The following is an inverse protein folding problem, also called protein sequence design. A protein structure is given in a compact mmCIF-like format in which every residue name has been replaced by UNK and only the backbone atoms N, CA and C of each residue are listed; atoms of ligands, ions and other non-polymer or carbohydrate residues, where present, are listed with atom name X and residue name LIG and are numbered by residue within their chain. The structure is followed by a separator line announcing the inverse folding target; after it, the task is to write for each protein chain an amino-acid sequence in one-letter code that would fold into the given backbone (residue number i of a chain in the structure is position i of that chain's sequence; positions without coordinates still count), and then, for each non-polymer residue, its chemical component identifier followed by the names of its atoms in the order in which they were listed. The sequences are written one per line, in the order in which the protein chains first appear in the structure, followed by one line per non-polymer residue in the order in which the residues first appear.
data_IF_022721129861
#
_entry.id   IF_022721129861
#
_cell.length_a   1.000
_cell.length_b   1.000
_cell.length_c   1.000
_cell.angle_alpha   90.00
_cell.angle_beta   90.00
_cell.angle_gamma   90.00
#
_symmetry.space_group_name_H-M   'P 1'
#
loop_
_entity.id
_entity.type
_entity.pdbx_description
1 polymer ?
#
# COMPACT_ATOMS: atom_id res chain seq x y z
N UNK A 1 50.24 -23.43 31.30
CA UNK A 1 50.73 -21.97 30.49
C UNK A 1 50.90 -23.16 28.86
N UNK A 2 50.35 -22.96 28.00
CA UNK A 2 49.82 -23.56 26.83
C UNK A 2 48.64 -22.83 26.25
N UNK A 3 48.75 -21.77 25.27
CA UNK A 3 47.14 -21.44 24.84
C UNK A 3 47.03 -22.13 23.35
N UNK A 4 46.06 -22.58 23.09
CA UNK A 4 45.46 -22.31 21.60
C UNK A 4 44.99 -21.58 20.82
N UNK A 5 45.55 -21.41 19.34
CA UNK A 5 45.59 -20.45 18.59
C UNK A 5 44.52 -20.67 17.83
N UNK A 6 44.37 -18.98 17.42
CA UNK A 6 43.29 -18.13 16.62
C UNK A 6 43.64 -18.81 14.90
N UNK A 7 42.44 -19.16 14.31
CA UNK A 7 42.53 -19.21 12.73
C UNK A 7 41.46 -18.01 12.32
N UNK A 8 42.10 -17.54 11.35
CA UNK A 8 41.52 -15.91 10.38
C UNK A 8 40.47 -15.89 9.36
N UNK A 9 39.70 -15.06 9.84
CA UNK A 9 38.40 -14.35 9.00
C UNK A 9 39.09 -13.99 7.41
N UNK A 10 38.34 -14.56 6.41
CA UNK A 10 38.09 -13.69 5.23
C UNK A 10 37.40 -14.75 3.92
N UNK A 11 35.74 -14.93 4.16
CA UNK A 11 35.39 -14.63 2.74
C UNK A 11 35.41 -15.51 1.22
N UNK A 12 34.40 -16.41 0.99
CA UNK A 12 33.76 -16.46 0.03
C UNK A 12 33.81 -17.88 -1.25
N UNK A 13 33.13 -18.57 -1.09
CA UNK A 13 32.13 -19.41 -2.69
C UNK A 13 33.34 -20.00 -3.23
N UNK A 14 32.64 -21.29 -3.81
CA UNK A 14 32.40 -22.07 -4.37
C UNK A 14 33.18 -23.63 -3.67
N UNK A 15 32.61 -24.52 -3.71
CA UNK A 15 32.12 -25.63 -4.59
C UNK A 15 30.97 -26.74 -4.06
N UNK A 16 30.13 -26.73 -4.02
CA UNK A 16 28.96 -28.06 -4.34
C UNK A 16 28.54 -27.98 -5.60
N UNK A 17 28.98 -28.79 -6.19
CA UNK A 17 28.48 -29.58 -6.93
C UNK A 17 27.79 -30.41 -6.79
N UNK A 18 26.15 -30.25 -7.11
CA UNK A 18 25.05 -30.87 -7.36
C UNK A 18 23.75 -30.62 -7.78
N UNK A 19 23.80 -31.53 -9.10
CA UNK A 19 22.37 -31.34 -9.85
C UNK A 19 21.18 -30.69 -9.55
N UNK A 20 21.24 -29.64 -11.04
CA UNK A 20 20.27 -29.30 -11.78
C UNK A 20 20.18 -29.46 -13.21
N UNK A 21 18.64 -30.06 -13.57
CA UNK A 21 18.51 -30.43 -15.13
C UNK A 21 18.34 -29.56 -15.96
N UNK A 22 19.25 -29.39 -16.72
CA UNK A 22 19.09 -28.87 -18.03
C UNK A 22 17.78 -28.24 -18.48
N UNK A 23 17.19 -27.02 -18.36
CA UNK A 23 16.00 -26.35 -18.98
C UNK A 23 16.60 -24.55 -19.34
N UNK A 24 17.53 -24.61 -20.27
CA UNK A 24 17.71 -22.98 -20.64
C UNK A 24 18.24 -23.13 -22.31
N UNK A 25 17.27 -23.93 -23.09
CA UNK A 25 17.68 -23.33 -24.41
C UNK A 25 16.22 -23.19 -25.48
N UNK A 26 15.36 -22.13 -24.96
CA UNK A 26 14.00 -21.89 -25.72
C UNK A 26 13.82 -20.40 -25.50
N UNK A 27 14.44 -18.93 -25.58
CA UNK A 27 13.71 -18.13 -25.28
C UNK A 27 14.95 -17.01 -25.71
N UNK A 28 15.14 -17.33 -27.27
CA UNK A 28 16.01 -16.13 -28.35
C UNK A 28 15.41 -16.72 -29.85
N UNK A 29 14.28 -16.11 -30.18
CA UNK A 29 13.89 -15.95 -31.51
C UNK A 29 12.57 -15.65 -31.49
N UNK A 30 12.00 -14.74 -31.15
CA UNK A 30 10.38 -14.51 -31.32
C UNK A 30 10.29 -13.22 -31.31
N UNK A 31 10.95 -12.03 -32.15
CA UNK A 31 10.66 -10.79 -31.87
C UNK A 31 10.46 -9.97 -33.74
N UNK A 32 9.89 -10.87 -34.13
CA UNK A 32 10.09 -10.21 -35.67
C UNK A 32 8.84 -10.96 -36.41
N UNK A 33 7.71 -11.65 -36.25
CA UNK A 33 6.82 -11.77 -36.66
C UNK A 33 5.09 -11.68 -36.27
N UNK A 34 4.85 -10.42 -36.45
CA UNK A 34 3.77 -9.64 -35.70
C UNK A 34 2.87 -8.43 -36.40
N UNK A 35 3.70 -8.70 -37.68
CA UNK A 35 2.66 -7.36 -38.57
C UNK A 35 2.48 -7.31 -39.76
N UNK A 36 2.32 -8.46 -40.10
CA UNK A 36 2.18 -9.19 -41.79
C UNK A 36 0.32 -9.23 -41.87
N UNK A 37 0.27 -9.38 -40.65
CA UNK A 37 -1.55 -10.04 -40.70
C UNK A 37 -2.74 -8.61 -40.58
N UNK A 38 -2.47 -7.36 -41.18
CA UNK A 38 -2.94 -6.25 -40.42
C UNK A 38 -3.31 -5.24 -42.51
N UNK A 39 -2.14 -5.79 -43.06
CA UNK A 39 -2.42 -4.88 -44.61
C UNK A 39 -2.99 -6.10 -45.62
N UNK A 40 -3.70 -6.71 -45.16
CA UNK A 40 -3.96 -7.68 -46.52
C UNK A 40 -5.88 -7.70 -46.25
N UNK A 41 -6.49 -6.44 -46.08
CA UNK A 41 -7.82 -5.96 -45.86
C UNK A 41 -7.97 -5.23 -46.40
N UNK A 42 -6.83 -4.36 -47.34
CA UNK A 42 -7.14 -3.14 -48.37
C UNK A 42 -6.66 -3.86 -50.07
N UNK A 43 -7.41 -4.82 -50.34
CA UNK A 43 -6.88 -5.65 -51.87
C UNK A 43 -8.57 -5.12 -52.49
N UNK A 44 -7.95 -3.68 -52.84
CA UNK A 44 -8.76 -3.00 -53.71
C UNK A 44 -8.75 -4.12 -55.24
N UNK A 45 -10.32 -4.55 -55.74
CA UNK A 45 -9.65 -5.73 -56.94
C UNK A 45 -9.62 -4.41 -58.16
N UNK A 46 -8.71 -4.93 -59.25
CA UNK A 46 -8.80 -4.49 -60.42
C UNK A 46 -10.03 -4.51 -61.06
N UNK A 47 -10.67 -3.42 -61.66
CA UNK A 47 -11.66 -3.86 -62.68
C UNK A 47 -10.89 -4.28 -63.97
N UNK A 48 -11.62 -4.96 -64.67
CA UNK A 48 -11.43 -5.87 -66.14
C UNK A 48 -11.55 -4.38 -67.17
N UNK A 49 -10.96 -4.20 -67.35
CA UNK A 49 -11.53 -3.39 -69.28
C UNK A 49 -12.54 -4.25 -70.12
N UNK A 50 -14.08 -3.54 -70.21
CA UNK A 50 -15.02 -3.91 -70.87
C UNK A 50 -15.08 -2.99 -71.96
N UNK A 51 -14.16 -3.81 -73.06
CA UNK A 51 -14.50 -3.05 -74.66
C UNK A 51 -15.66 -3.52 -74.87
N UNK A 52 -16.08 -2.10 -75.60
CA UNK A 52 -17.63 -2.04 -76.54
C UNK A 52 -19.21 -2.69 -75.78
N UNK A 53 -19.74 -1.38 -75.18
CA UNK A 53 -20.89 -2.43 -75.64
C UNK A 53 -21.84 -0.27 -75.86
N UNK A 54 -22.62 0.19 -76.84
CA UNK A 54 -23.86 0.71 -77.25
C UNK A 54 -24.21 2.13 -76.97
N UNK A 55 -24.03 3.25 -77.47
CA UNK A 55 -24.87 4.53 -76.52
C UNK A 55 -25.88 4.07 -76.63
N UNK A 56 -26.92 4.36 -75.28
CA UNK A 56 -28.45 4.25 -74.74
C UNK A 56 -28.45 5.86 -74.32
N UNK A 57 -28.99 6.77 -75.43
CA UNK A 57 -29.55 8.11 -74.56
C UNK A 57 -30.13 8.02 -73.32
N UNK A 58 -29.24 8.13 -72.61
CA UNK A 58 -30.05 8.24 -71.01
C UNK A 58 -31.11 9.54 -71.20
N UNK A 59 -32.16 9.73 -71.34
CA UNK A 59 -32.81 10.91 -70.77
C UNK A 59 -32.21 11.62 -69.15
N UNK A 60 -31.64 12.33 -69.32
CA UNK A 60 -31.46 12.57 -67.86
C UNK A 60 -32.57 14.04 -67.04
N UNK A 61 -33.89 12.86 -66.66
CA UNK A 61 -34.48 13.09 -65.84
C UNK A 61 -33.81 14.09 -64.48
N UNK A 62 -33.74 15.57 -65.00
CA UNK A 62 -32.98 16.68 -64.10
C UNK A 62 -34.54 16.27 -62.87
N UNK A 63 -34.66 15.53 -61.92
CA UNK A 63 -35.33 15.27 -60.99
C UNK A 63 -35.18 16.74 -59.92
N UNK A 64 -35.57 17.73 -60.34
CA UNK A 64 -35.77 18.91 -59.27
C UNK A 64 -36.08 18.79 -58.02
N UNK A 65 -35.04 17.94 -57.52
CA UNK A 65 -35.27 17.78 -55.91
C UNK A 65 -35.40 19.14 -55.33
N UNK A 66 -36.54 19.54 -54.62
CA UNK A 66 -36.98 20.30 -54.04
C UNK A 66 -36.43 20.76 -52.86
N UNK A 67 -35.28 21.38 -53.03
CA UNK A 67 -34.93 21.90 -51.38
C UNK A 67 -35.72 22.28 -50.61
N UNK A 68 -36.50 21.10 -49.83
CA UNK A 68 -37.20 21.73 -48.56
C UNK A 68 -36.38 22.69 -47.90
N UNK A 69 -36.73 23.55 -47.24
CA UNK A 69 -35.72 24.32 -46.60
C UNK A 69 -36.63 23.63 -44.92
N UNK A 70 -35.33 23.49 -44.22
CA UNK A 70 -35.42 23.62 -42.54
C UNK A 70 -37.44 23.71 -41.88
N UNK A 71 -37.71 23.22 -41.45
CA UNK A 71 -39.08 23.64 -40.97
C UNK A 71 -38.43 24.07 -39.37
N UNK A 72 -39.30 25.24 -38.26
CA UNK A 72 -38.81 25.95 -37.85
C UNK A 72 -38.73 24.48 -36.69
N UNK A 73 -39.74 23.25 -36.87
CA UNK A 73 -40.03 22.30 -35.44
C UNK A 73 -38.83 21.60 -35.78
N UNK A 74 -38.02 21.83 -36.65
CA UNK A 74 -36.76 20.72 -37.07
C UNK A 74 -35.74 21.54 -36.11
N UNK A 75 -35.65 22.59 -36.29
CA UNK A 75 -34.64 23.41 -35.64
C UNK A 75 -34.77 23.36 -34.02
N UNK A 76 -36.03 23.34 -33.83
CA UNK A 76 -36.41 23.37 -32.56
C UNK A 76 -36.07 21.78 -31.89
N UNK A 77 -36.40 20.11 -32.55
CA UNK A 77 -36.38 19.27 -31.94
C UNK A 77 -34.11 18.90 -31.94
N UNK A 78 -33.33 19.79 -33.27
CA UNK A 78 -32.30 19.44 -33.29
C UNK A 78 -31.81 20.17 -32.31
N UNK A 79 -32.27 21.27 -31.20
CA UNK A 79 -31.43 22.23 -30.60
C UNK A 79 -31.71 21.38 -28.76
N UNK A 80 -33.50 21.11 -29.05
CA UNK A 80 -33.59 19.96 -27.86
C UNK A 80 -32.18 18.52 -27.37
N UNK A 81 -32.48 18.21 -28.76
CA UNK A 81 -31.45 16.79 -28.83
C UNK A 81 -30.17 17.04 -28.49
N UNK A 82 -30.07 18.46 -28.77
CA UNK A 82 -28.30 18.57 -28.32
C UNK A 82 -28.14 19.07 -27.75
N UNK A 83 -29.28 19.81 -26.58
CA UNK A 83 -29.21 20.45 -25.52
C UNK A 83 -28.66 18.86 -24.09
N UNK A 84 -30.02 17.91 -24.87
CA UNK A 84 -29.96 16.40 -24.03
C UNK A 84 -28.78 15.75 -24.11
N UNK A 85 -28.08 15.67 -25.31
CA UNK A 85 -26.90 14.69 -25.24
C UNK A 85 -25.88 15.86 -24.46
N UNK A 86 -25.81 17.06 -24.58
CA UNK A 86 -24.97 18.33 -23.99
C UNK A 86 -24.72 17.60 -22.22
N UNK A 87 -26.27 17.54 -21.69
CA UNK A 87 -26.62 17.52 -20.72
C UNK A 87 -26.28 16.36 -19.95
N UNK A 88 -26.03 14.98 -20.81
CA UNK A 88 -25.71 13.99 -20.62
C UNK A 88 -24.54 13.52 -20.66
N UNK A 89 -23.43 13.90 -21.11
CA UNK A 89 -21.90 13.76 -21.29
C UNK A 89 -21.56 14.77 -20.49
N UNK A 90 -22.41 15.86 -19.96
CA UNK A 90 -21.64 16.68 -18.62
C UNK A 90 -21.61 15.95 -17.69
N UNK A 91 -22.96 15.62 -17.36
CA UNK A 91 -23.53 15.00 -16.79
C UNK A 91 -22.77 13.81 -15.93
N UNK A 92 -22.04 13.17 -17.44
CA UNK A 92 -21.30 11.88 -16.70
C UNK A 92 -19.85 12.18 -16.81
N UNK A 93 -19.28 13.17 -17.08
CA UNK A 93 -17.88 13.89 -16.72
C UNK A 93 -17.78 14.36 -15.28
N UNK A 94 -19.09 14.96 -14.68
CA UNK A 94 -19.15 15.53 -13.17
C UNK A 94 -19.39 14.14 -12.54
N UNK A 95 -20.41 13.23 -13.06
CA UNK A 95 -20.39 11.64 -12.21
C UNK A 95 -18.63 11.28 -11.71
N UNK A 96 -18.03 10.87 -12.64
CA UNK A 96 -16.96 10.33 -13.20
C UNK A 96 -15.97 10.71 -12.30
N UNK A 97 -15.76 12.31 -12.10
CA UNK A 97 -14.66 12.97 -11.62
C UNK A 97 -15.28 12.69 -9.78
N UNK A 98 -16.27 12.68 -9.74
CA UNK A 98 -16.97 12.87 -7.99
C UNK A 98 -16.83 11.30 -7.82
N UNK A 99 -16.55 10.31 -8.68
CA UNK A 99 -16.22 8.76 -8.07
C UNK A 99 -14.93 8.48 -8.18
N UNK A 100 -14.51 9.31 -9.23
CA UNK A 100 -12.52 9.31 -9.01
C UNK A 100 -12.18 9.99 -7.68
N UNK A 101 -12.84 11.42 -7.52
CA UNK A 101 -11.98 11.71 -5.94
C UNK A 101 -12.36 11.07 -4.80
N UNK A 102 -13.55 10.75 -4.95
CA UNK A 102 -14.00 9.42 -3.39
C UNK A 102 -12.96 8.75 -3.31
N UNK A 103 -12.94 7.75 -4.85
CA UNK A 103 -11.76 6.67 -4.77
C UNK A 103 -10.39 6.92 -4.44
N UNK A 104 -9.86 8.07 -4.25
CA UNK A 104 -8.47 8.68 -4.51
C UNK A 104 -8.36 8.73 -2.53
N UNK A 105 -9.45 9.63 -2.18
CA UNK A 105 -9.27 9.78 -0.77
C UNK A 105 -9.21 8.61 0.13
N UNK A 106 -10.10 7.94 -0.37
CA UNK A 106 -9.96 6.77 0.73
C UNK A 106 -8.38 5.93 0.55
N UNK A 107 -8.20 5.57 -0.68
CA UNK A 107 -6.68 5.00 -1.50
C UNK A 107 -5.38 6.36 -0.65
N UNK A 108 -5.53 7.25 -0.50
CA UNK A 108 -4.52 7.93 0.11
C UNK A 108 -4.75 8.04 1.50
N UNK A 109 -5.74 7.39 2.51
CA UNK A 109 -6.02 7.13 4.11
C UNK A 109 -4.83 6.08 4.42
N UNK A 110 -5.79 4.94 3.25
CA UNK A 110 -5.07 3.35 3.64
C UNK A 110 -3.53 3.86 3.69
N UNK A 111 -2.99 4.69 2.34
CA UNK A 111 -1.67 4.64 2.22
C UNK A 111 -0.81 5.20 3.33
N UNK A 112 -1.65 6.01 3.90
CA UNK A 112 -0.74 6.78 5.21
C UNK A 112 -0.88 5.93 6.44
N UNK A 113 -1.72 5.19 6.28
CA UNK A 113 -1.81 3.78 7.40
C UNK A 113 -0.73 2.90 7.52
N UNK A 114 -0.91 2.60 6.02
CA UNK A 114 0.16 1.32 6.15
C UNK A 114 1.24 2.08 6.13
N UNK A 115 1.86 3.21 5.51
CA UNK A 115 3.18 3.88 6.01
C UNK A 115 3.20 4.01 7.67
N UNK A 116 2.25 3.91 8.27
CA UNK A 116 2.44 4.61 9.66
C UNK A 116 3.08 3.08 10.36
N UNK A 117 2.49 2.23 9.88
CA UNK A 117 2.25 0.91 10.48
C UNK A 117 4.12 0.34 9.89
N UNK A 118 4.08 0.68 9.01
CA UNK A 118 5.52 -0.03 8.59
C UNK A 118 6.51 0.88 9.65
N UNK A 119 6.31 2.11 9.67
CA UNK A 119 7.64 3.04 10.24
C UNK A 119 7.35 2.48 11.86
N UNK A 120 6.57 1.64 12.58
CA UNK A 120 6.56 1.36 13.96
C UNK A 120 6.42 -0.10 13.58
N UNK A 121 6.62 -0.55 12.68
CA UNK A 121 7.11 -2.52 12.61
C UNK A 121 8.73 -2.15 12.34
N UNK A 122 9.56 -1.31 11.64
CA UNK A 122 10.77 -1.05 11.80
C UNK A 122 11.28 -0.38 13.07
N UNK A 123 10.25 0.35 13.74
CA UNK A 123 11.18 1.18 15.35
C UNK A 123 10.89 -0.54 16.16
N UNK A 124 10.26 -1.52 15.72
CA UNK A 124 9.69 -2.28 16.62
C UNK A 124 11.00 -3.56 16.44
N UNK A 125 11.49 -3.50 15.65
CA UNK A 125 12.02 -4.35 14.89
C UNK A 125 13.79 -4.17 15.22
N UNK A 126 13.97 -3.01 15.20
CA UNK A 126 15.45 -2.33 16.09
C UNK A 126 15.27 -2.13 17.59
N UNK A 127 14.05 -2.54 17.91
CA UNK A 127 14.41 -2.34 19.82
C UNK A 127 14.84 -3.26 20.51
N UNK A 128 15.67 -2.74 21.39
CA UNK A 128 16.22 -2.95 22.50
C UNK A 128 15.20 -3.57 23.82
N UNK A 129 16.42 -4.40 24.48
CA UNK A 129 16.07 -4.68 26.06
C UNK A 129 16.80 -4.24 26.96
N UNK A 130 16.50 -3.68 28.11
CA UNK A 130 17.57 -3.67 29.16
C UNK A 130 16.82 -4.51 30.57
N UNK A 131 17.64 -4.65 31.92
CA UNK A 131 17.08 -4.98 33.14
C UNK A 131 15.81 -3.96 33.40
N UNK A 132 16.42 -2.73 33.20
CA UNK A 132 15.56 -1.93 33.92
C UNK A 132 14.07 -1.46 33.03
N UNK A 133 14.02 -1.79 31.29
CA UNK A 133 13.08 -1.26 30.81
C UNK A 133 13.08 -2.79 29.77
N UNK A 134 12.05 -3.59 30.43
CA UNK A 134 12.11 -4.61 29.58
C UNK A 134 11.07 -4.52 28.49
N UNK A 135 10.98 -5.28 27.64
CA UNK A 135 10.55 -5.65 26.65
C UNK A 135 9.19 -6.65 26.87
N UNK A 136 8.09 -5.76 26.55
CA UNK A 136 6.74 -5.97 27.02
C UNK A 136 5.59 -5.70 26.46
N UNK A 137 5.08 -6.77 26.50
CA UNK A 137 3.29 -7.00 25.67
C UNK A 137 2.56 -7.80 26.70
N UNK A 138 1.44 -6.36 26.79
CA UNK A 138 0.13 -6.71 27.51
C UNK A 138 -0.93 -7.13 26.67
N UNK A 139 -1.52 -8.11 26.69
CA UNK A 139 -2.98 -7.81 26.31
C UNK A 139 -4.05 -7.41 27.24
N UNK A 140 -4.68 -6.03 26.11
CA UNK A 140 -5.68 -4.97 26.89
C UNK A 140 -7.20 -5.54 26.23
N UNK A 141 -8.17 -4.63 26.86
CA UNK A 141 -9.12 -4.34 26.34
C UNK A 141 -9.79 -3.04 26.93
N UNK A 142 -10.69 -2.56 25.69
CA UNK A 142 -11.01 -1.09 26.02
C UNK A 142 -12.54 -1.28 25.19
N UNK A 143 -14.00 -1.00 25.76
CA UNK A 143 -14.80 -0.69 25.56
C UNK A 143 -15.14 -2.05 24.76
N UNK A 144 -14.77 -2.83 25.46
CA UNK A 144 -15.32 -4.90 24.83
C UNK A 144 -14.16 -4.73 23.63
N UNK A 145 -13.39 -4.10 23.04
CA UNK A 145 -12.61 -4.17 21.70
C UNK A 145 -11.05 -4.31 22.03
N UNK A 146 -9.93 -5.18 21.87
CA UNK A 146 -8.71 -5.58 21.58
C UNK A 146 -8.11 -3.71 21.95
N UNK A 147 -7.19 -3.54 22.82
CA UNK A 147 -6.21 -2.08 23.20
C UNK A 147 -5.32 -2.91 23.90
N UNK A 148 -4.20 -3.43 23.08
CA UNK A 148 -2.97 -4.38 23.45
C UNK A 148 -2.10 -2.58 23.94
N UNK A 149 -1.17 -3.10 24.72
CA UNK A 149 -0.05 -2.37 24.96
C UNK A 149 1.85 -2.98 24.90
N UNK A 150 2.07 -2.25 23.81
CA UNK A 150 3.37 -2.50 23.35
C UNK A 150 4.39 -1.49 23.82
N UNK A 151 5.18 -1.81 24.82
CA UNK A 151 6.42 -0.86 25.54
C UNK A 151 7.89 -1.25 25.67
N UNK A 152 8.76 -0.80 24.57
CA UNK A 152 9.55 -1.47 24.06
C UNK A 152 10.92 0.10 23.91
N UNK A 153 12.01 -0.28 24.27
CA UNK A 153 13.41 0.79 24.05
C UNK A 153 13.74 0.85 22.72
N UNK A 154 13.43 1.62 22.09
CA UNK A 154 13.99 2.53 21.07
C UNK A 154 15.00 3.29 20.77
N UNK A 155 15.32 3.74 19.51
CA UNK A 155 16.91 4.77 19.61
C UNK A 155 16.26 5.65 19.02
N UNK A 156 16.70 7.14 19.64
CA UNK A 156 16.47 8.27 19.41
C UNK A 156 16.29 8.76 18.29
N UNK A 157 15.35 9.22 17.40
CA UNK A 157 15.61 9.36 16.16
C UNK A 157 15.96 11.21 15.59
N UNK A 158 16.01 12.18 17.13
CA UNK A 158 16.35 13.12 17.17
C UNK A 158 17.84 14.06 17.87
N UNK A 159 18.76 14.31 16.90
CA UNK A 159 19.92 14.97 17.10
C UNK A 159 19.74 15.29 18.53
N UNK A 160 20.13 15.15 20.03
CA UNK A 160 20.18 15.93 20.87
C UNK A 160 21.30 17.56 20.75
N UNK A 161 20.67 18.80 20.60
CA UNK A 161 21.34 20.27 20.61
C UNK A 161 21.77 20.62 22.25
N UNK A 162 21.38 19.93 23.13
CA UNK A 162 21.67 20.24 24.32
C UNK A 162 22.51 19.36 25.06
N UNK A 163 23.13 20.11 25.77
CA UNK A 163 24.39 19.47 26.49
C UNK A 163 24.02 19.19 27.97
N UNK A 164 22.80 18.45 28.09
CA UNK A 164 22.19 17.71 29.10
C UNK A 164 22.27 15.89 28.53
N UNK A 165 22.45 15.28 29.37
CA UNK A 165 23.22 13.67 29.29
C UNK A 165 21.22 13.00 28.95
N UNK A 166 21.20 13.06 27.80
CA UNK A 166 19.41 12.75 26.96
C UNK A 166 20.55 11.30 26.34
N UNK A 167 19.35 10.52 26.67
CA UNK A 167 19.75 8.91 26.65
C UNK A 167 19.52 8.71 24.88
N UNK A 168 20.59 8.11 24.59
CA UNK A 168 20.42 7.80 23.11
C UNK A 168 19.56 6.51 22.72
N UNK A 169 18.50 6.27 23.94
CA UNK A 169 17.47 5.41 23.45
C UNK A 169 16.35 6.13 24.42
N UNK A 170 15.27 5.64 23.63
CA UNK A 170 13.51 6.17 24.56
C UNK A 170 12.92 5.24 24.64
N UNK A 171 12.28 5.19 26.17
CA UNK A 171 11.23 4.64 25.80
C UNK A 171 10.02 4.50 25.68
N UNK A 172 9.09 3.59 24.67
CA UNK A 172 8.22 3.90 23.50
C UNK A 172 6.87 2.82 24.35
N UNK A 173 5.60 3.71 24.56
CA UNK A 173 4.69 2.81 24.48
C UNK A 173 3.63 3.06 23.41
N UNK A 174 3.21 1.99 23.23
CA UNK A 174 1.90 1.86 22.00
C UNK A 174 0.88 1.34 22.31
N UNK A 175 -0.12 2.33 22.68
CA UNK A 175 -1.80 1.68 22.78
C UNK A 175 -2.58 2.11 22.28
N UNK A 176 -4.08 1.70 22.41
CA UNK A 176 -5.21 2.23 21.49
C UNK A 176 -5.92 3.37 23.24
N UNK A 177 -5.81 3.96 22.43
CA UNK A 177 -6.91 5.14 23.25
C UNK A 177 -8.43 5.35 22.99
N UNK A 178 -9.01 4.97 23.16
CA UNK A 178 -10.42 5.34 22.62
C UNK A 178 -10.79 4.76 21.15
N UNK A 179 -10.83 6.18 20.45
CA UNK A 179 -10.91 5.74 18.85
C UNK A 179 -8.87 6.30 18.11
N UNK A 180 -7.84 5.94 18.79
CA UNK A 180 -6.98 6.16 18.11
C UNK A 180 -5.72 5.59 18.88
N UNK A 181 -4.83 5.07 18.25
CA UNK A 181 -3.46 4.50 18.02
C UNK A 181 -2.65 5.63 18.50
N UNK A 182 -1.78 5.52 19.75
CA UNK A 182 -1.09 6.39 20.18
C UNK A 182 0.23 6.11 20.44
N UNK A 183 1.23 6.67 20.54
CA UNK A 183 2.84 6.19 20.58
C UNK A 183 3.24 7.33 21.68
N UNK A 184 3.86 7.01 23.06
CA UNK A 184 4.21 7.55 24.02
C UNK A 184 5.73 7.23 24.15
N UNK A 185 6.07 8.83 24.28
CA UNK A 185 7.69 8.45 23.95
C UNK A 185 8.12 9.03 25.77
N UNK A 186 9.21 8.62 26.55
CA UNK A 186 9.96 8.99 27.66
C UNK A 186 10.96 8.64 27.32
N UNK A 187 11.53 10.28 26.83
CA UNK A 187 13.53 10.48 26.75
C UNK A 187 14.15 10.62 27.95
N UNK A 188 13.89 10.81 28.94
CA UNK A 188 14.48 10.65 30.39
C UNK A 188 14.29 9.95 31.08
N UNK A 189 15.20 8.39 30.94
CA UNK A 189 15.50 7.37 31.72
C UNK A 189 16.40 7.36 32.97
N UNK A 190 16.70 8.59 33.13
CA UNK A 190 17.55 8.10 34.32
C UNK A 190 17.40 9.75 35.13
N UNK A 191 16.58 10.29 35.26
CA UNK A 191 15.51 10.95 36.21
C UNK A 191 14.80 10.50 36.96
N UNK A 192 15.12 10.51 38.49
CA UNK A 192 14.11 9.95 39.59
C UNK A 192 12.45 10.91 39.90
N UNK A 193 12.79 12.18 38.99
CA UNK A 193 11.51 12.84 39.27
C UNK A 193 11.05 12.62 38.22
N UNK A 194 9.31 11.77 38.61
CA UNK A 194 8.55 11.68 37.71
C UNK A 194 7.61 12.61 37.05
N UNK A 195 8.13 13.82 35.84
CA UNK A 195 8.08 14.72 35.70
C UNK A 195 7.47 14.31 34.35
N UNK A 196 5.71 14.25 34.26
CA UNK A 196 5.74 14.63 33.38
C UNK A 196 5.70 15.41 31.99
N UNK A 197 6.18 16.42 32.24
CA UNK A 197 7.13 17.16 30.99
C UNK A 197 8.38 16.36 30.62
N UNK A 198 8.97 15.03 30.44
CA UNK A 198 9.57 13.76 29.91
C UNK A 198 8.62 13.05 28.91
N UNK A 199 7.20 13.48 28.84
CA UNK A 199 6.28 12.44 28.33
C UNK A 199 5.98 13.24 27.00
N UNK A 200 6.32 12.43 25.72
CA UNK A 200 5.76 13.31 24.09
C UNK A 200 4.51 11.64 24.17
N UNK A 201 3.39 12.56 23.65
CA UNK A 201 2.41 11.94 22.86
C UNK A 201 2.47 12.05 21.34
N UNK A 202 2.29 10.84 20.56
CA UNK A 202 2.27 11.50 19.37
C UNK A 202 1.02 10.12 18.74
N UNK A 203 -0.39 10.73 18.47
CA UNK A 203 -1.34 10.39 17.42
C UNK A 203 -0.93 9.60 16.21
N UNK A 204 -1.14 8.48 16.13
CA UNK A 204 -0.39 7.60 14.70
C UNK A 204 -1.53 7.15 13.70
N UNK A 205 -2.85 7.26 14.21
CA UNK A 205 -3.96 7.04 13.48
C UNK A 205 -5.03 7.42 14.60
N UNK A 206 -6.36 7.79 13.73
CA UNK A 206 -7.64 7.81 13.80
C UNK A 206 -8.52 6.72 13.92
N UNK A 207 -9.80 6.89 14.14
CA UNK A 207 -10.33 5.70 14.34
C UNK A 207 -10.17 4.32 14.33
N UNK A 208 -9.40 4.05 15.58
CA UNK A 208 -8.75 3.16 15.56
C UNK A 208 -9.85 2.03 16.29
N UNK A 209 -11.05 0.92 15.88
CA UNK A 209 -11.29 0.49 16.34
C UNK A 209 -11.16 -0.73 17.05
N UNK A 210 -9.80 -1.22 17.13
CA UNK A 210 -9.25 -2.87 17.41
C UNK A 210 -8.00 -2.44 17.46
N UNK A 211 -6.65 -2.42 18.10
CA UNK A 211 -5.65 -2.85 18.22
C UNK A 211 -5.00 -4.42 18.95
N UNK A 212 -4.52 -5.27 18.60
CA UNK A 212 -4.41 -6.23 18.74
C UNK A 212 -2.77 -6.83 18.46
N UNK A 213 -1.67 -7.44 19.17
CA UNK A 213 -0.41 -8.00 18.79
C UNK A 213 -0.44 -9.60 19.45
N UNK A 214 -0.02 -10.08 17.96
CA UNK A 214 0.61 -11.32 18.60
C UNK A 214 1.97 -11.84 18.51
N UNK A 215 2.65 -12.50 19.50
CA UNK A 215 3.85 -12.35 19.67
C UNK A 215 4.47 -14.31 19.20
N UNK A 216 4.82 -13.92 18.07
CA UNK A 216 5.53 -15.68 18.19
C UNK A 216 6.91 -15.59 19.17
N UNK A 217 6.61 -17.09 20.18
CA UNK A 217 7.59 -17.83 20.86
C UNK A 217 8.33 -18.83 19.80
N UNK A 218 9.52 -18.83 19.90
CA UNK A 218 10.14 -19.82 18.64
C UNK A 218 10.78 -21.13 19.55
N UNK A 219 10.68 -20.94 20.86
CA UNK A 219 11.50 -21.85 21.96
C UNK A 219 10.01 -22.57 21.82
N UNK A 220 8.99 -22.61 21.91
CA UNK A 220 7.42 -23.32 22.09
C UNK A 220 7.03 -23.50 20.86
N UNK A 221 7.41 -22.47 19.33
CA UNK A 221 6.35 -22.85 18.49
C UNK A 221 5.12 -22.29 18.20
N UNK A 222 4.86 -21.17 19.25
CA UNK A 222 3.52 -20.65 19.38
C UNK A 222 3.46 -19.36 19.04
N UNK A 223 2.32 -19.01 18.58
CA UNK A 223 1.86 -17.50 18.86
C UNK A 223 0.99 -17.62 20.06
N UNK A 224 1.70 -16.46 21.14
CA UNK A 224 0.67 -16.02 22.12
C UNK A 224 0.34 -14.50 22.53
N UNK A 225 -0.76 -14.06 22.98
CA UNK A 225 -1.14 -12.73 22.89
C UNK A 225 -0.65 -12.02 23.75
N UNK A 226 0.41 -12.57 24.81
CA UNK A 226 1.12 -11.59 25.81
C UNK A 226 2.63 -11.66 25.82
N UNK A 227 3.35 -10.92 25.97
CA UNK A 227 5.16 -11.24 26.23
C UNK A 227 5.07 -10.80 27.40
N UNK A 228 5.08 -11.91 28.43
CA UNK A 228 5.60 -11.94 29.83
C UNK A 228 7.50 -11.46 29.40
N UNK A 229 7.77 -9.96 30.24
CA UNK A 229 9.23 -9.72 29.84
C UNK A 229 10.01 -10.09 31.03
N UNK A 230 10.83 -11.01 30.87
CA UNK A 230 12.26 -11.15 32.17
C UNK A 230 13.28 -11.28 30.84
N UNK A 231 13.83 -12.14 30.15
CA UNK A 231 14.65 -12.81 29.52
C UNK A 231 14.56 -12.69 28.13
N UNK A 232 13.92 -12.55 27.30
CA UNK A 232 13.88 -12.64 25.67
C UNK A 232 12.92 -11.38 25.13
N UNK A 233 12.89 -11.54 23.86
CA UNK A 233 12.52 -10.81 22.99
C UNK A 233 11.65 -11.69 22.12
N UNK A 234 10.67 -11.39 21.51
CA UNK A 234 10.20 -12.69 20.42
C UNK A 234 10.94 -12.40 19.36
N UNK A 235 10.26 -13.50 18.51
CA UNK A 235 11.46 -13.50 17.15
C UNK A 235 10.43 -13.13 16.31
N UNK A 236 8.94 -12.75 16.39
CA UNK A 236 8.25 -12.13 15.63
C UNK A 236 6.92 -11.43 16.45
N UNK A 237 6.48 -10.52 15.42
CA UNK A 237 4.90 -10.29 15.87
C UNK A 237 4.47 -10.31 14.67
N UNK A 238 2.85 -10.22 15.13
CA UNK A 238 2.09 -9.73 14.02
C UNK A 238 0.89 -8.85 14.47
N UNK A 239 0.56 -7.63 14.32
CA UNK A 239 0.12 -6.21 14.83
C UNK A 239 -1.16 -6.38 13.50
N UNK A 240 -1.83 -6.00 14.44
CA UNK A 240 -3.66 -5.53 13.85
C UNK A 240 -3.90 -4.47 14.11
N UNK A 241 -4.35 -3.77 13.55
CA UNK A 241 -4.98 -2.74 13.62
C UNK A 241 -6.53 -2.82 12.92
N UNK A 242 -7.46 -2.53 13.78
CA UNK A 242 -9.08 -2.49 12.93
C UNK A 242 -9.32 -0.90 12.57
N UNK A 243 -9.37 -0.66 12.15
CA UNK A 243 -10.51 0.81 11.52
C UNK A 243 -11.91 0.51 11.03
N UNK A 244 -12.61 1.53 11.83
CA UNK A 244 -14.30 1.42 11.32
C UNK A 244 -13.77 2.87 11.42
N UNK A 245 -15.11 3.30 10.13
CA UNK A 245 -15.53 4.72 9.45
C UNK A 245 -16.96 4.50 9.78
N UNK A 246 -17.63 5.89 10.05
CA UNK A 246 -19.07 5.71 10.05
C UNK A 246 -19.67 5.07 8.79
N UNK A 247 -19.31 5.25 7.85
CA UNK A 247 -19.90 4.55 6.51
C UNK A 247 -19.02 3.64 6.30
N UNK A 248 -18.33 2.77 6.56
CA UNK A 248 -17.90 1.73 6.36
C UNK A 248 -17.40 0.57 6.70
N UNK A 249 -17.80 -0.59 6.15
CA UNK A 249 -17.31 -1.49 7.29
C UNK A 249 -15.80 -2.07 7.77
N UNK A 250 -15.79 -2.18 9.51
CA UNK A 250 -14.40 -2.78 9.42
C UNK A 250 -13.57 -3.07 8.69
N UNK A 251 -12.36 -2.22 8.63
CA UNK A 251 -11.25 -3.09 7.85
C UNK A 251 -9.83 -3.48 8.71
N UNK A 252 -9.21 -4.86 8.62
CA UNK A 252 -8.07 -4.84 9.34
C UNK A 252 -6.98 -4.82 8.43
N UNK A 253 -5.83 -3.92 8.71
CA UNK A 253 -4.69 -4.19 8.61
C UNK A 253 -3.84 -4.62 9.37
N UNK A 254 -2.70 -5.66 8.62
CA UNK A 254 -1.98 -6.38 9.49
C UNK A 254 -0.45 -6.18 9.19
N UNK A 255 0.08 -6.00 9.99
CA UNK A 255 1.96 -6.13 9.96
C UNK A 255 2.47 -7.30 10.24
N UNK A 256 3.61 -7.38 9.51
CA UNK A 256 4.43 -8.78 10.56
C UNK A 256 5.73 -8.10 10.20
N UNK A 257 6.19 -8.28 11.88
CA UNK A 257 7.76 -8.06 12.16
C UNK A 257 8.59 -9.14 12.51
N UNK A 258 9.73 -9.44 12.09
CA UNK A 258 10.88 -10.36 12.72
C UNK A 258 11.79 -9.19 13.34
N UNK A 259 12.22 -10.24 14.61
CA UNK A 259 13.32 -9.26 15.00
C UNK A 259 14.30 -9.73 15.41
N UNK A 260 15.29 -8.94 15.08
CA UNK A 260 16.73 -9.95 14.70
C UNK A 260 17.30 -10.36 13.85
N UNK A 261 16.39 -9.99 12.24
CA UNK A 261 17.22 -10.42 11.14
C UNK A 261 17.80 -9.39 10.42
N UNK A 262 19.34 -9.08 10.53
CA UNK A 262 19.74 -8.03 10.02
C UNK A 262 20.93 -9.08 9.54
#
# INVERSE_FOLDING_TARGET
MSLPAVPPFSRMLKKSAGFVPRLAEAASRSKARRWTAILSILRVPLIPSISNMRERNILIQRSSKSEAGFTLVEVMVAVALLGMIGAMVFGSLVMTTRAVEAGRDHVAKEQTIRRILRLMAEEIALSKRTSQYPWVGTNGTQDGQPADILAILAMSQELSTSAAKESETVRVVYTRERDRLIRFVRRNLYTLTDTQESLSQMELADRVHAFNIRYYDDQNRIWIDEWPAVTKIPKALLIEVTFQYPDADPWTVREWVTIGAS
#
